data_IF_209133933144
#
_entry.id   IF_209133933144
#
_cell.length_a   1.000
_cell.length_b   1.000
_cell.length_c   1.000
_cell.angle_alpha   90.00
_cell.angle_beta   90.00
_cell.angle_gamma   90.00
#
_symmetry.space_group_name_H-M   'P 1'
#
loop_
_entity.id
_entity.type
_entity.pdbx_description
1 polymer ?
#
# COMPACT_ATOMS: atom_id res chain seq x y z
N UNK A 1 -46.07 -41.04 -31.00
CA UNK A 1 -45.87 -42.03 -30.51
C UNK A 1 -45.31 -40.93 -28.81
N UNK A 2 -46.27 -41.80 -27.88
CA UNK A 2 -45.67 -40.31 -26.44
C UNK A 2 -44.30 -41.30 -26.31
N UNK A 3 -43.20 -40.03 -25.77
CA UNK A 3 -42.14 -40.90 -24.85
C UNK A 3 -42.33 -39.54 -24.01
N UNK A 4 -42.53 -40.14 -22.23
CA UNK A 4 -42.83 -39.15 -21.28
C UNK A 4 -41.44 -38.68 -20.30
N UNK A 5 -41.69 -37.54 -19.51
CA UNK A 5 -41.17 -37.12 -18.51
C UNK A 5 -40.41 -38.06 -17.55
N UNK A 6 -39.32 -37.97 -16.90
CA UNK A 6 -38.66 -38.10 -15.69
C UNK A 6 -38.11 -37.49 -14.95
N UNK A 7 -38.99 -36.16 -14.02
CA UNK A 7 -38.69 -35.03 -13.10
C UNK A 7 -37.83 -36.13 -11.91
N UNK A 8 -36.88 -35.66 -11.84
CA UNK A 8 -36.32 -36.13 -10.33
C UNK A 8 -35.99 -35.20 -9.47
N UNK A 9 -37.44 -35.29 -8.18
CA UNK A 9 -37.01 -34.60 -7.20
C UNK A 9 -36.38 -34.90 -6.11
N UNK A 10 -35.48 -34.16 -5.50
CA UNK A 10 -34.28 -35.00 -4.47
C UNK A 10 -34.99 -33.94 -3.10
N UNK A 11 -35.88 -34.08 -2.29
CA UNK A 11 -36.32 -33.61 -1.05
C UNK A 11 -34.68 -33.99 0.04
N UNK A 12 -34.37 -32.27 0.26
CA UNK A 12 -34.04 -32.04 1.57
C UNK A 12 -33.53 -33.21 2.56
N UNK A 13 -32.29 -33.18 3.40
CA UNK A 13 -31.91 -33.51 4.84
C UNK A 13 -30.99 -32.02 5.32
N UNK A 14 -31.44 -31.45 5.97
CA UNK A 14 -31.09 -30.60 6.76
C UNK A 14 -30.33 -31.16 8.11
N UNK A 15 -29.11 -31.60 7.90
CA UNK A 15 -28.21 -32.07 9.36
C UNK A 15 -27.82 -30.41 9.70
N UNK A 16 -28.13 -30.19 11.08
CA UNK A 16 -28.38 -29.02 11.97
C UNK A 16 -27.10 -29.81 13.10
N UNK A 17 -25.53 -29.83 12.88
CA UNK A 17 -24.80 -30.22 13.64
C UNK A 17 -24.04 -28.78 14.16
N UNK A 18 -24.31 -28.42 15.57
CA UNK A 18 -23.97 -27.65 16.71
C UNK A 18 -22.37 -28.33 17.18
N UNK A 19 -21.09 -27.59 16.40
CA UNK A 19 -20.07 -28.18 17.09
C UNK A 19 -19.48 -26.12 17.52
N UNK A 20 -19.36 -26.34 18.98
CA UNK A 20 -18.70 -25.61 19.33
C UNK A 20 -17.41 -25.21 19.15
N UNK A 21 -16.96 -23.63 17.94
CA UNK A 21 -15.50 -23.25 18.17
C UNK A 21 -14.69 -23.13 19.24
N UNK A 22 -13.43 -24.01 19.07
CA UNK A 22 -12.60 -23.43 20.00
C UNK A 22 -12.05 -22.51 20.60
N UNK A 23 -12.21 -21.10 21.17
CA UNK A 23 -11.62 -19.86 21.44
C UNK A 23 -9.91 -19.83 20.47
N UNK A 24 -9.78 -19.34 20.18
CA UNK A 24 -8.33 -19.53 19.73
C UNK A 24 -7.66 -18.36 20.91
N UNK A 25 -7.01 -18.86 21.77
CA UNK A 25 -6.25 -18.34 22.35
C UNK A 25 -4.73 -17.54 21.76
N UNK A 26 -4.75 -16.87 21.16
CA UNK A 26 -2.89 -16.55 20.09
C UNK A 26 -3.33 -15.00 20.30
N UNK A 27 -2.37 -14.31 20.92
CA UNK A 27 -1.32 -13.56 20.78
C UNK A 27 -1.18 -12.81 22.26
N UNK A 28 -0.39 -13.63 23.03
CA UNK A 28 0.88 -13.05 24.08
C UNK A 28 2.12 -13.58 23.30
N UNK A 29 3.04 -11.78 22.99
CA UNK A 29 3.99 -11.89 22.79
C UNK A 29 4.83 -11.85 21.35
N UNK A 30 4.36 -10.66 20.85
CA UNK A 30 5.34 -10.29 19.74
C UNK A 30 6.66 -9.45 20.61
N UNK A 31 7.54 -10.24 20.75
CA UNK A 31 8.69 -9.79 21.27
C UNK A 31 9.73 -10.61 21.70
N UNK A 32 10.90 -11.01 21.78
CA UNK A 32 12.13 -12.26 21.83
C UNK A 32 12.04 -12.41 23.35
N UNK A 33 11.76 -13.90 23.81
CA UNK A 33 12.35 -14.48 25.14
C UNK A 33 13.40 -13.56 25.43
N UNK A 34 12.80 -13.26 26.92
CA UNK A 34 14.02 -13.26 28.20
C UNK A 34 13.33 -13.48 29.39
N UNK A 35 13.67 -14.00 30.06
CA UNK A 35 13.16 -15.23 31.09
C UNK A 35 12.28 -14.46 32.30
N UNK A 36 11.52 -15.43 32.81
CA UNK A 36 10.64 -14.89 33.95
C UNK A 36 11.86 -14.97 35.36
N UNK A 37 10.91 -13.87 35.81
CA UNK A 37 10.89 -14.19 37.67
C UNK A 37 9.66 -13.82 38.42
N UNK A 38 9.19 -14.22 39.57
CA UNK A 38 8.17 -14.18 40.02
C UNK A 38 8.50 -13.17 41.23
N UNK A 39 7.77 -11.87 41.63
CA UNK A 39 7.88 -11.24 42.94
C UNK A 39 6.19 -10.60 43.43
N UNK A 40 5.64 -10.89 44.28
CA UNK A 40 4.23 -10.62 44.63
C UNK A 40 5.11 -9.06 45.67
N UNK A 41 4.06 -8.21 45.85
CA UNK A 41 4.74 -7.30 47.15
C UNK A 41 3.28 -6.19 46.74
N UNK A 42 2.29 -6.36 47.77
CA UNK A 42 1.51 -5.81 47.66
C UNK A 42 1.96 -4.55 49.23
N UNK A 43 1.68 -3.14 48.53
CA UNK A 43 1.75 -2.21 49.80
C UNK A 43 0.43 -1.44 49.51
N UNK A 44 -0.20 -1.10 50.52
CA UNK A 44 -1.51 0.17 50.41
C UNK A 44 -1.21 0.75 52.03
N UNK A 45 -1.76 1.81 52.03
CA UNK A 45 -1.46 3.05 52.80
C UNK A 45 -0.61 4.54 52.42
N UNK A 46 -1.82 5.99 52.77
CA UNK A 46 -2.92 5.93 52.91
C UNK A 46 -3.02 7.72 52.99
N UNK A 47 -3.97 8.08 53.30
CA UNK A 47 -4.68 9.34 52.52
C UNK A 47 -3.51 10.98 53.41
N UNK A 48 -3.82 11.68 53.04
CA UNK A 48 -4.18 13.30 53.29
C UNK A 48 -4.58 13.80 52.69
N UNK A 49 -5.43 14.66 51.98
CA UNK A 49 -6.79 15.71 52.26
C UNK A 49 -6.29 17.27 52.16
N UNK A 50 -6.98 18.36 51.42
CA UNK A 50 -7.26 18.93 51.69
C UNK A 50 -6.68 19.99 50.80
N UNK A 51 -7.25 20.97 49.60
CA UNK A 51 -8.22 21.89 49.33
C UNK A 51 -6.88 23.19 48.78
N UNK A 52 -7.70 24.12 47.71
CA UNK A 52 -8.45 24.95 47.64
C UNK A 52 -8.52 25.36 45.80
N UNK A 53 -9.71 25.60 46.18
CA UNK A 53 -10.70 25.87 44.46
C UNK A 53 -9.98 27.34 44.01
N UNK A 54 -10.41 27.40 42.55
CA UNK A 54 -10.74 28.14 41.76
C UNK A 54 -9.64 29.75 40.58
N UNK A 55 -9.55 29.27 39.71
CA UNK A 55 -10.57 30.38 38.52
C UNK A 55 -9.66 31.91 38.66
N UNK A 56 -9.38 32.45 37.69
CA UNK A 56 -9.84 32.68 35.90
C UNK A 56 -8.93 33.55 35.73
N UNK A 57 -8.99 33.66 34.76
CA UNK A 57 -8.40 34.69 33.53
C UNK A 57 -7.60 35.95 33.72
N UNK A 58 -7.21 36.77 32.68
CA UNK A 58 -7.22 37.40 31.08
C UNK A 58 -5.83 37.64 31.21
N UNK A 59 -4.85 37.57 30.16
CA UNK A 59 -4.85 38.55 28.71
C UNK A 59 -4.17 39.63 29.13
N UNK A 60 -3.46 39.70 28.08
CA UNK A 60 -3.18 40.91 27.26
C UNK A 60 -1.60 41.44 27.72
N UNK A 61 -0.63 42.04 27.70
CA UNK A 61 -0.17 41.96 26.57
C UNK A 61 1.06 43.43 26.30
N UNK A 62 2.64 43.40 25.34
CA UNK A 62 3.05 44.32 25.35
C UNK A 62 4.66 44.52 25.00
N UNK A 63 5.45 44.91 24.63
CA UNK A 63 6.43 45.23 24.46
C UNK A 63 7.35 46.03 25.27
N UNK A 64 8.58 46.17 25.84
CA UNK A 64 9.46 46.95 25.67
C UNK A 64 10.88 46.72 26.74
N UNK A 65 12.00 46.67 25.90
CA UNK A 65 13.50 47.22 26.54
C UNK A 65 14.21 46.38 27.95
N UNK A 66 15.46 45.77 27.39
CA UNK A 66 16.54 46.01 27.25
C UNK A 66 18.00 45.98 28.21
N UNK A 67 18.70 45.69 27.91
CA UNK A 67 19.69 45.77 28.34
C UNK A 67 20.39 45.43 29.97
N UNK A 68 21.22 44.46 29.92
CA UNK A 68 22.82 44.41 30.37
C UNK A 68 23.19 43.87 31.65
N UNK A 69 24.24 42.45 31.78
CA UNK A 69 25.20 42.77 32.17
C UNK A 69 25.49 42.04 33.98
N UNK A 70 26.94 41.08 33.08
CA UNK A 70 27.18 41.04 34.78
C UNK A 70 27.16 39.11 35.37
N UNK A 71 28.25 38.46 34.02
CA UNK A 71 29.32 38.10 34.41
C UNK A 71 29.49 37.41 36.22
N UNK A 72 29.60 35.73 36.23
CA UNK A 72 31.17 35.61 36.66
C UNK A 72 30.83 34.21 36.68
N UNK A 73 32.19 33.90 36.01
CA UNK A 73 32.20 32.14 35.66
C UNK A 73 33.07 31.64 37.04
N UNK A 74 32.84 30.20 37.27
CA UNK A 74 33.95 29.08 37.40
C UNK A 74 33.17 27.76 37.78
N UNK A 75 33.12 27.01 36.43
CA UNK A 75 34.58 26.16 36.29
C UNK A 75 34.98 25.20 36.84
N UNK A 76 34.64 24.02 36.16
CA UNK A 76 35.92 22.56 36.10
C UNK A 76 34.69 21.58 37.22
N UNK A 77 34.45 20.48 36.21
CA UNK A 77 34.65 19.06 35.79
C UNK A 77 34.48 18.06 37.00
N UNK A 78 34.04 16.96 37.11
CA UNK A 78 34.32 15.97 36.84
C UNK A 78 32.80 15.15 37.20
N UNK A 79 33.05 13.89 35.48
CA UNK A 79 32.70 12.51 35.51
C UNK A 79 32.33 12.40 36.91
N UNK A 80 30.74 11.34 36.82
CA UNK A 80 30.73 10.16 37.25
C UNK A 80 29.31 10.20 36.17
N UNK A 81 29.88 9.19 34.88
CA UNK A 81 28.80 8.11 34.72
C UNK A 81 28.38 7.42 35.62
N UNK A 82 26.82 7.00 35.48
CA UNK A 82 25.79 5.96 35.93
C UNK A 82 25.15 5.65 34.54
N UNK A 83 25.13 5.12 34.13
CA UNK A 83 24.48 4.53 32.60
C UNK A 83 23.16 3.73 33.51
N UNK A 84 22.39 4.50 32.71
CA UNK A 84 20.45 3.64 32.93
C UNK A 84 20.01 3.75 31.55
N UNK A 85 20.35 2.59 31.52
CA UNK A 85 19.73 2.44 30.02
C UNK A 85 17.79 3.03 30.07
N UNK A 86 18.02 4.15 29.07
CA UNK A 86 16.64 4.66 29.31
C UNK A 86 15.90 3.70 27.98
N UNK A 87 15.01 2.79 28.49
CA UNK A 87 13.92 2.10 28.10
C UNK A 87 13.13 3.20 27.70
N UNK A 88 12.80 3.11 26.32
CA UNK A 88 11.65 4.53 25.69
C UNK A 88 10.52 3.38 26.17
N UNK A 89 10.41 3.92 26.83
CA UNK A 89 8.72 3.70 27.64
C UNK A 89 7.54 3.86 26.91
N UNK A 90 7.28 2.89 25.70
CA UNK A 90 6.26 2.88 25.26
C UNK A 90 4.83 2.42 26.25
N UNK A 91 4.59 3.90 26.08
CA UNK A 91 3.03 3.68 26.66
C UNK A 91 2.23 2.82 26.18
N UNK A 92 1.41 1.64 27.17
CA UNK A 92 0.94 0.64 26.17
C UNK A 92 -0.48 1.37 25.65
N UNK A 93 -0.47 1.88 24.66
CA UNK A 93 -1.85 2.57 24.36
C UNK A 93 -2.63 1.39 23.93
N UNK A 94 -3.48 1.02 24.29
CA UNK A 94 -4.44 0.02 23.95
C UNK A 94 -4.59 -0.51 23.18
N UNK A 95 -4.12 -1.75 22.79
CA UNK A 95 -3.16 -1.70 21.27
C UNK A 95 -4.27 -2.61 20.29
N UNK A 96 -4.66 -1.51 19.90
CA UNK A 96 -5.71 -2.04 18.29
C UNK A 96 -4.30 -3.37 17.58
N UNK A 97 -4.92 -4.52 17.88
CA UNK A 97 -4.14 -5.86 17.66
C UNK A 97 -3.35 -5.42 16.46
N UNK A 98 -1.82 -5.03 16.31
CA UNK A 98 -1.16 -5.51 15.32
C UNK A 98 -1.15 -6.70 14.54
N UNK A 99 -1.26 -7.73 15.13
CA UNK A 99 -1.46 -9.37 14.56
C UNK A 99 -2.87 -9.51 14.29
N UNK A 100 -3.63 -10.00 13.39
CA UNK A 100 -4.54 -10.33 13.17
C UNK A 100 -4.78 -11.76 13.19
N UNK A 101 -5.31 -12.93 13.41
CA UNK A 101 -5.84 -14.13 13.98
C UNK A 101 -6.07 -14.77 12.59
N UNK A 102 -6.98 -13.69 11.52
CA UNK A 102 -7.20 -14.73 10.64
C UNK A 102 -6.07 -15.15 9.48
N UNK A 103 -4.73 -14.75 9.45
CA UNK A 103 -3.32 -14.91 9.18
C UNK A 103 -2.95 -16.37 9.43
N UNK A 104 -3.41 -16.53 10.11
CA UNK A 104 -3.22 -17.99 10.48
C UNK A 104 -3.98 -19.07 10.05
N UNK A 105 -5.15 -19.11 9.27
CA UNK A 105 -6.16 -19.31 8.02
C UNK A 105 -5.28 -19.37 6.86
N UNK A 106 -5.19 -20.77 6.57
CA UNK A 106 -4.67 -21.57 5.03
C UNK A 106 -5.91 -21.15 4.05
N UNK A 107 -7.05 -21.18 4.31
CA UNK A 107 -8.20 -21.44 3.14
C UNK A 107 -8.83 -22.56 2.93
N UNK A 108 -8.18 -23.18 3.55
CA UNK A 108 -8.53 -24.57 3.05
C UNK A 108 -9.21 -25.93 3.98
N UNK A 109 -10.08 -25.38 4.89
CA UNK A 109 -11.00 -25.96 6.19
C UNK A 109 -12.64 -26.03 6.25
N UNK A 110 -12.83 -27.05 5.03
CA UNK A 110 -12.24 -27.92 4.10
C UNK A 110 -11.72 -27.40 2.89
N UNK A 111 -10.50 -28.89 2.47
CA UNK A 111 -10.36 -28.49 1.55
C UNK A 111 -10.79 -28.59 0.36
N UNK A 112 -10.74 -27.65 -0.60
CA UNK A 112 -11.39 -27.12 -1.60
C UNK A 112 -10.74 -27.45 -3.04
N UNK A 113 -11.08 -28.32 -3.94
CA UNK A 113 -10.48 -28.92 -5.04
C UNK A 113 -10.08 -27.78 -6.05
N UNK A 114 -8.51 -27.90 -6.31
CA UNK A 114 -7.95 -26.85 -7.37
C UNK A 114 -7.58 -25.51 -6.49
N UNK A 115 -7.77 -25.69 -5.52
CA UNK A 115 -6.62 -24.64 -4.22
C UNK A 115 -5.93 -24.77 -3.91
N UNK A 116 -4.98 -24.19 -3.40
CA UNK A 116 -3.30 -24.46 -2.68
C UNK A 116 -4.02 -23.55 -1.61
N UNK A 117 -3.35 -24.16 -0.53
CA UNK A 117 -3.00 -23.29 0.99
C UNK A 117 -2.14 -22.53 1.05
N UNK A 118 -2.86 -21.74 1.49
CA UNK A 118 -1.96 -19.75 1.69
C UNK A 118 -0.82 -20.58 3.05
N UNK A 119 0.15 -19.30 2.80
CA UNK A 119 1.03 -19.18 3.95
C UNK A 119 0.34 -18.54 4.89
N UNK A 120 0.65 -19.43 6.58
CA UNK A 120 -0.02 -18.73 7.48
C UNK A 120 1.23 -17.87 8.22
N UNK A 121 0.91 -16.60 9.31
CA UNK A 121 1.29 -15.79 9.85
C UNK A 121 0.42 -15.76 11.74
N UNK A 122 0.75 -15.91 12.34
CA UNK A 122 0.42 -15.01 13.74
C UNK A 122 0.96 -13.66 13.71
N UNK A 123 1.98 -13.38 13.57
CA UNK A 123 2.54 -12.26 13.75
C UNK A 123 2.80 -11.13 12.40
N UNK A 124 2.18 -10.82 11.56
CA UNK A 124 1.49 -10.45 10.16
C UNK A 124 2.98 -10.65 9.33
N UNK A 125 3.63 -11.58 9.25
CA UNK A 125 4.79 -11.39 8.20
C UNK A 125 5.78 -10.64 8.83
N UNK A 126 5.76 -9.28 9.90
CA UNK A 126 6.76 -8.80 10.38
C UNK A 126 8.20 -9.09 9.97
N UNK A 127 8.50 -10.72 10.22
CA UNK A 127 10.09 -10.97 10.06
C UNK A 127 9.76 -11.78 8.72
N UNK A 128 9.32 -11.57 7.91
CA UNK A 128 8.85 -12.20 6.42
C UNK A 128 10.87 -12.53 5.29
N UNK A 129 10.78 -11.45 5.30
CA UNK A 129 12.63 -11.39 4.56
C UNK A 129 13.40 -11.92 5.26
N UNK A 130 13.51 -11.40 6.47
CA UNK A 130 14.98 -12.28 7.28
C UNK A 130 14.84 -14.03 7.38
N UNK A 131 13.60 -14.21 7.33
CA UNK A 131 12.96 -15.68 7.62
C UNK A 131 12.66 -16.36 6.37
N UNK A 132 12.79 -15.96 4.95
CA UNK A 132 12.07 -16.64 4.01
C UNK A 132 13.71 -16.48 3.03
N UNK A 133 13.88 -15.65 3.29
CA UNK A 133 15.50 -15.07 2.06
C UNK A 133 16.17 -14.83 3.05
N UNK A 134 17.40 -15.41 3.93
CA UNK A 134 18.48 -15.29 4.25
C UNK A 134 19.09 -14.65 3.43
N UNK A 135 20.13 -13.08 3.37
CA UNK A 135 21.36 -13.05 2.50
C UNK A 135 20.60 -12.54 1.31
N UNK A 136 19.03 -12.40 0.65
CA UNK A 136 18.53 -11.52 -0.29
C UNK A 136 18.56 -9.99 0.15
N UNK A 137 18.91 -9.31 -0.51
CA UNK A 137 19.22 -8.21 0.12
C UNK A 137 17.94 -7.16 0.41
N UNK A 138 17.58 -6.47 1.11
CA UNK A 138 16.40 -5.92 1.59
C UNK A 138 16.04 -4.43 0.62
N UNK A 139 14.18 -4.21 0.50
CA UNK A 139 14.63 -3.09 -0.07
C UNK A 139 14.33 -1.56 0.44
N UNK A 140 15.16 -0.84 -0.03
CA UNK A 140 15.60 0.11 0.74
C UNK A 140 15.36 1.78 0.85
N UNK A 141 14.49 1.70 -0.58
CA UNK A 141 14.07 2.86 -1.28
C UNK A 141 14.43 2.61 -2.87
N UNK A 142 15.77 2.08 -2.99
CA UNK A 142 16.49 1.88 -4.50
C UNK A 142 15.75 1.16 -5.13
N UNK A 143 15.99 1.04 -6.47
CA UNK A 143 15.88 0.16 -7.50
C UNK A 143 17.10 -1.32 -7.43
N UNK A 144 16.50 -2.36 -6.75
CA UNK A 144 17.49 -3.33 -6.55
C UNK A 144 17.38 -4.52 -7.89
N UNK A 145 17.81 -4.08 -9.18
CA UNK A 145 17.75 -5.00 -10.07
C UNK A 145 18.08 -6.44 -9.71
N UNK A 146 19.11 -7.10 -9.07
CA UNK A 146 19.50 -8.10 -8.57
C UNK A 146 18.36 -9.00 -8.29
N UNK A 147 16.92 -8.18 -7.99
CA UNK A 147 16.08 -8.48 -6.54
C UNK A 147 16.16 -8.31 -5.42
N UNK A 148 14.80 -8.42 -4.32
CA UNK A 148 15.23 -7.91 -2.95
C UNK A 148 13.96 -8.20 -2.36
N UNK A 149 13.79 -8.03 -1.11
CA UNK A 149 13.03 -8.53 -0.66
C UNK A 149 12.31 -6.98 0.51
N UNK A 150 11.26 -6.84 -0.11
CA UNK A 150 10.69 -5.51 0.39
C UNK A 150 9.49 -5.85 1.95
N UNK A 151 10.00 -4.85 2.71
CA UNK A 151 9.58 -4.86 4.37
C UNK A 151 8.27 -4.01 4.41
N UNK A 152 7.95 -3.00 3.55
CA UNK A 152 6.98 -2.06 3.38
C UNK A 152 5.54 -2.53 3.67
N UNK A 153 4.70 -2.87 4.63
CA UNK A 153 3.26 -3.20 4.39
C UNK A 153 2.60 -2.22 3.32
N UNK A 154 1.58 -3.13 2.46
CA UNK A 154 0.94 -2.42 1.92
C UNK A 154 0.51 -0.83 1.61
N UNK A 155 -0.05 -1.34 2.66
CA UNK A 155 -0.89 0.23 3.10
C UNK A 155 -2.69 -0.49 3.34
N UNK A 156 -3.14 1.06 2.91
CA UNK A 156 -4.68 1.60 3.15
C UNK A 156 -5.16 0.56 1.76
N UNK A 157 -6.26 0.18 1.88
CA UNK A 157 -7.11 -0.77 1.12
C UNK A 157 -8.24 -0.15 0.85
N UNK A 158 -8.50 0.88 -0.75
CA UNK A 158 -10.03 1.33 -0.52
C UNK A 158 -11.07 1.12 -0.60
N UNK A 159 -12.26 1.61 -0.54
CA UNK A 159 -13.95 0.58 -0.31
C UNK A 159 -13.99 0.15 -1.84
N UNK A 160 -14.63 -0.35 -1.87
CA UNK A 160 -15.06 -1.20 -3.39
C UNK A 160 -15.69 0.06 -3.87
N UNK A 161 -16.14 1.37 -3.77
CA UNK A 161 -16.84 2.16 -4.25
C UNK A 161 -15.83 2.82 -4.81
N UNK A 162 -14.29 3.00 -4.34
CA UNK A 162 -13.51 3.65 -4.75
C UNK A 162 -12.48 2.56 -4.99
N UNK A 163 -12.90 1.87 -5.97
CA UNK A 163 -11.59 1.28 -6.89
C UNK A 163 -11.52 2.08 -7.76
N UNK A 164 -10.38 2.41 -7.92
CA UNK A 164 -9.91 3.08 -9.46
C UNK A 164 -10.44 2.22 -10.66
N UNK A 165 -10.08 3.37 -11.91
CA UNK A 165 -10.13 2.74 -13.14
C UNK A 165 -9.92 3.25 -14.38
N UNK A 166 -8.56 3.12 -15.22
CA UNK A 166 -8.12 4.12 -16.14
C UNK A 166 -9.21 3.68 -17.32
N UNK A 167 -9.14 4.45 -18.30
CA UNK A 167 -9.32 4.13 -19.71
C UNK A 167 -8.65 5.54 -20.89
N UNK A 168 -8.26 4.65 -21.63
CA UNK A 168 -7.23 5.43 -23.14
C UNK A 168 -8.64 6.25 -23.57
N UNK A 169 -8.43 7.86 -24.12
CA UNK A 169 -9.33 8.44 -24.94
C UNK A 169 -8.33 8.45 -26.45
N UNK A 170 -7.41 8.33 -26.20
CA UNK A 170 -6.66 8.62 -27.72
C UNK A 170 -5.34 7.84 -27.47
N UNK A 171 -4.81 7.37 -28.00
CA UNK A 171 -5.26 6.14 -29.40
C UNK A 171 -6.39 5.33 -28.40
N UNK A 172 -7.40 5.43 -29.05
CA UNK A 172 -8.71 4.22 -28.91
C UNK A 172 -7.99 2.94 -29.29
N UNK A 173 -8.14 1.79 -28.98
CA UNK A 173 -8.30 0.53 -29.49
C UNK A 173 -8.53 0.06 -30.99
N UNK A 174 -7.39 -0.16 -31.76
CA UNK A 174 -7.48 -0.34 -33.32
C UNK A 174 -7.46 0.77 -33.83
N UNK A 175 -7.18 2.01 -33.18
CA UNK A 175 -6.80 3.05 -34.22
C UNK A 175 -5.45 2.95 -35.27
N UNK A 176 -5.53 3.88 -36.13
CA UNK A 176 -4.61 4.03 -36.93
C UNK A 176 -4.32 5.41 -37.11
N UNK A 177 -2.82 5.64 -36.89
CA UNK A 177 -2.38 7.14 -36.66
C UNK A 177 -1.29 6.96 -37.86
N UNK A 178 -0.70 8.31 -37.65
CA UNK A 178 -0.06 8.78 -38.99
C UNK A 178 1.61 8.11 -38.32
N UNK A 179 2.68 7.67 -38.96
CA UNK A 179 3.56 7.20 -38.74
C UNK A 179 4.48 8.47 -38.67
N UNK A 180 5.15 8.74 -37.92
CA UNK A 180 6.33 9.90 -37.23
C UNK A 180 5.64 10.99 -37.46
N UNK A 181 4.36 11.01 -37.02
CA UNK A 181 3.60 12.51 -36.46
C UNK A 181 3.24 12.24 -34.69
N UNK A 182 4.33 13.39 -34.74
CA UNK A 182 3.44 14.05 -33.21
C UNK A 182 2.49 13.52 -32.94
N UNK A 183 1.95 12.58 -31.22
CA UNK A 183 1.08 12.87 -30.83
C UNK A 183 0.60 12.46 -29.25
N UNK A 184 -0.28 13.53 -28.89
CA UNK A 184 -0.65 13.07 -27.43
C UNK A 184 -1.65 11.90 -26.85
N UNK A 185 -0.92 11.12 -26.20
CA UNK A 185 -1.72 10.01 -25.52
C UNK A 185 -2.78 10.71 -24.43
N UNK A 186 -4.16 10.55 -24.14
CA UNK A 186 -5.32 10.94 -23.39
C UNK A 186 -5.71 9.78 -22.58
N UNK A 187 -6.40 10.07 -21.60
CA UNK A 187 -6.68 8.87 -20.39
C UNK A 187 -7.77 9.56 -19.59
N UNK A 188 -8.98 8.76 -19.07
CA UNK A 188 -9.61 9.29 -17.88
C UNK A 188 -9.32 8.44 -16.86
N UNK A 189 -9.17 9.22 -15.77
CA UNK A 189 -9.24 8.24 -14.61
C UNK A 189 -10.25 8.27 -13.71
N UNK A 190 -10.86 7.63 -12.55
CA UNK A 190 -11.60 7.88 -11.89
C UNK A 190 -11.58 7.27 -10.49
N UNK A 191 -11.48 7.52 -9.47
CA UNK A 191 -11.44 7.36 -8.32
C UNK A 191 -9.91 7.47 -7.71
N UNK A 192 -9.04 7.61 -8.20
CA UNK A 192 -7.79 7.98 -7.85
C UNK A 192 -7.54 9.80 -7.91
N UNK A 193 -6.89 9.69 -6.86
CA UNK A 193 -5.74 11.17 -7.02
C UNK A 193 -4.31 10.95 -7.67
N UNK A 194 -4.09 11.67 -8.99
CA UNK A 194 -2.92 11.49 -9.14
C UNK A 194 -2.02 12.79 -9.13
N UNK A 195 -0.34 12.84 -9.61
CA UNK A 195 0.12 13.70 -9.68
C UNK A 195 0.64 13.47 -8.26
N UNK A 196 0.80 12.36 -7.43
CA UNK A 196 1.46 12.02 -6.58
C UNK A 196 2.52 11.55 -6.49
N UNK A 197 3.87 11.47 -6.81
CA UNK A 197 4.87 10.72 -7.46
C UNK A 197 6.07 11.02 -6.37
N UNK A 198 6.65 10.29 -5.99
CA UNK A 198 8.11 10.49 -5.11
C UNK A 198 9.59 10.08 -6.21
N UNK A 199 10.74 10.62 -5.37
CA UNK A 199 11.88 10.10 -6.14
C UNK A 199 11.81 8.43 -6.64
N UNK A 200 12.06 8.22 -7.53
CA UNK A 200 12.36 6.84 -7.72
C UNK A 200 13.51 5.95 -7.98
N UNK A 201 14.29 6.73 -7.42
CA UNK A 201 15.71 6.55 -7.23
C UNK A 201 16.11 6.24 -5.29
N UNK A 202 15.29 7.00 -4.72
CA UNK A 202 15.26 7.37 -3.14
C UNK A 202 14.62 6.64 -2.59
N UNK A 203 13.36 6.37 -2.65
CA UNK A 203 11.72 6.05 -2.28
C UNK A 203 11.11 5.38 -2.80
N UNK A 204 11.71 4.29 -3.63
CA UNK A 204 11.17 2.82 -4.60
C UNK A 204 10.81 2.28 -3.47
N UNK A 205 9.54 2.11 -3.29
CA UNK A 205 8.15 1.02 -2.53
C UNK A 205 8.91 1.55 -0.82
N UNK A 206 9.21 2.60 -0.81
CA UNK A 206 9.76 2.87 0.85
C UNK A 206 8.62 3.17 1.85
N UNK A 207 7.25 3.30 1.07
CA UNK A 207 6.32 3.96 2.07
C UNK A 207 4.92 2.77 1.39
N UNK A 208 3.99 2.89 2.52
CA UNK A 208 2.48 2.29 2.08
C UNK A 208 2.08 3.08 1.15
N UNK A 209 0.84 2.41 0.59
CA UNK A 209 -0.17 2.92 -0.35
C UNK A 209 -0.90 3.68 0.96
N UNK A 210 -1.59 5.33 0.63
CA UNK A 210 -2.21 5.75 1.25
C UNK A 210 -3.97 5.72 0.50
N UNK A 211 -4.70 6.92 1.37
CA UNK A 211 -5.89 7.14 0.63
C UNK A 211 -5.91 8.40 1.10
N UNK A 212 -6.66 9.82 0.05
CA UNK A 212 -7.06 10.56 0.54
C UNK A 212 -8.07 10.81 1.55
N UNK A 213 -8.90 12.10 1.88
CA UNK A 213 -10.00 12.54 2.86
C UNK A 213 -11.15 11.74 2.04
N UNK A 214 -11.22 11.28 0.31
CA UNK A 214 -12.47 10.93 0.23
C UNK A 214 -12.33 8.94 -0.18
N UNK A 215 -11.02 8.71 0.42
CA UNK A 215 -10.93 6.85 0.36
C UNK A 215 -10.33 6.98 -0.97
N UNK A 216 -9.70 7.74 -2.41
CA UNK A 216 -9.75 7.17 -3.15
C UNK A 216 -7.96 6.94 -3.11
N UNK A 217 -7.31 6.34 -3.67
CA UNK A 217 -5.78 6.11 -3.59
C UNK A 217 -4.81 6.79 -3.78
N UNK A 218 -3.87 7.38 -3.25
CA UNK A 218 -3.02 8.48 -3.76
C UNK A 218 -1.39 8.49 -4.71
N UNK A 219 -1.82 8.78 -5.75
CA UNK A 219 -0.60 7.90 -6.72
C UNK A 219 -0.21 8.69 -7.90
N UNK A 220 0.32 7.97 -8.78
CA UNK A 220 0.33 8.44 -10.49
C UNK A 220 0.04 7.61 -11.13
N UNK A 221 0.22 7.43 -12.34
CA UNK A 221 0.13 6.30 -13.21
C UNK A 221 1.45 6.99 -14.79
N UNK A 222 1.94 5.65 -15.25
CA UNK A 222 2.59 5.56 -16.17
C UNK A 222 1.74 5.58 -17.87
N UNK A 223 2.67 5.93 -18.89
CA UNK A 223 2.03 5.12 -20.11
C UNK A 223 3.27 4.31 -20.84
N UNK A 224 2.97 3.51 -20.83
CA UNK A 224 4.39 2.51 -21.93
C UNK A 224 3.34 2.09 -23.22
N UNK A 225 4.43 2.68 -24.12
CA UNK A 225 4.11 2.03 -25.74
C UNK A 225 4.87 0.74 -26.05
N UNK A 226 4.59 -0.33 -26.38
CA UNK A 226 5.23 -1.72 -26.63
C UNK A 226 5.10 -1.65 -28.13
N UNK A 227 6.54 -2.01 -28.78
CA UNK A 227 6.49 -2.57 -30.33
C UNK A 227 5.66 -4.42 -30.25
N UNK A 228 4.81 -4.10 -31.04
CA UNK A 228 4.18 -5.62 -31.31
C UNK A 228 4.49 -5.96 -32.75
N UNK A 229 4.96 -7.48 -33.04
CA UNK A 229 4.97 -8.13 -34.41
C UNK A 229 3.73 -8.20 -35.30
N UNK A 230 2.83 -8.20 -34.74
CA UNK A 230 1.31 -7.98 -35.40
C UNK A 230 0.34 -7.64 -34.01
N UNK A 231 -0.74 -7.02 -34.12
CA UNK A 231 -1.73 -7.08 -33.48
C UNK A 231 -2.44 -8.44 -32.80
N UNK A 232 -2.13 -9.78 -33.45
CA UNK A 232 -2.55 -10.83 -33.07
C UNK A 232 -1.68 -11.92 -32.55
N UNK A 233 -0.25 -11.02 -32.26
CA UNK A 233 0.44 -11.61 -31.81
C UNK A 233 0.12 -11.83 -29.98
N UNK A 234 0.26 -13.59 -29.65
CA UNK A 234 0.34 -14.19 -29.04
C UNK A 234 1.40 -14.85 -27.79
N UNK A 235 2.19 -14.13 -29.06
CA UNK A 235 3.93 -13.92 -27.51
C UNK A 235 3.68 -13.01 -26.77
N UNK A 236 4.44 -13.59 -25.65
CA UNK A 236 4.17 -12.12 -24.73
C UNK A 236 5.51 -11.17 -25.37
N UNK A 237 5.42 -9.87 -25.17
CA UNK A 237 6.16 -8.99 -25.15
C UNK A 237 7.50 -8.80 -24.20
N UNK A 238 8.28 -8.67 -24.40
CA UNK A 238 9.74 -8.47 -23.80
C UNK A 238 9.62 -7.18 -22.28
N UNK A 239 9.62 -7.55 -21.42
CA UNK A 239 9.07 -5.88 -20.29
C UNK A 239 10.23 -4.92 -20.05
N UNK A 240 11.24 -5.38 -20.11
CA UNK A 240 12.65 -4.78 -20.95
C UNK A 240 12.97 -3.97 -22.06
N UNK A 241 12.05 -3.91 -22.55
CA UNK A 241 11.43 -3.31 -23.82
C UNK A 241 10.86 -2.55 -23.91
N UNK A 242 10.75 -1.32 -24.28
CA UNK A 242 9.46 -0.53 -24.60
C UNK A 242 9.74 0.57 -25.37
N UNK A 243 9.00 1.16 -26.29
CA UNK A 243 9.28 2.17 -27.53
C UNK A 243 9.10 3.50 -26.96
N UNK A 244 8.21 4.11 -25.55
CA UNK A 244 7.92 5.10 -25.15
C UNK A 244 7.44 4.65 -23.49
N UNK A 245 8.01 5.26 -22.56
CA UNK A 245 7.64 4.89 -20.86
C UNK A 245 7.47 6.78 -20.55
N UNK A 246 6.45 7.02 -20.04
CA UNK A 246 6.40 8.42 -19.44
C UNK A 246 5.61 8.44 -18.02
N UNK A 247 6.20 8.61 -16.85
CA UNK A 247 5.64 9.41 -15.71
C UNK A 247 4.39 10.39 -16.41
N UNK A 248 3.16 10.00 -15.65
CA UNK A 248 1.62 11.25 -16.35
C UNK A 248 1.74 11.92 -14.53
N UNK A 249 2.80 13.20 -14.54
CA UNK A 249 2.73 14.13 -13.40
C UNK A 249 1.96 14.59 -12.99
N UNK A 250 0.61 15.58 -13.60
CA UNK A 250 -0.07 16.07 -13.72
C UNK A 250 -0.86 15.87 -13.03
N UNK A 251 -1.90 17.18 -12.35
CA UNK A 251 -2.89 17.03 -12.57
C UNK A 251 -4.41 16.94 -13.25
N UNK A 252 -5.59 16.48 -12.87
CA UNK A 252 -6.20 16.07 -14.41
C UNK A 252 -6.91 17.43 -14.01
N UNK A 253 -7.58 17.74 -15.18
CA UNK A 253 -8.37 19.27 -15.39
C UNK A 253 -9.72 19.05 -15.89
N UNK A 254 -10.26 19.05 -15.03
CA UNK A 254 -12.38 18.96 -15.13
C UNK A 254 -12.40 17.13 -15.01
N UNK A 255 -11.64 16.72 -13.75
CA UNK A 255 -12.17 15.13 -13.61
C UNK A 255 -11.83 14.25 -14.76
N UNK A 256 -11.20 14.60 -15.96
CA UNK A 256 -10.61 13.83 -16.97
C UNK A 256 -8.77 13.93 -17.01
N UNK A 257 -8.02 13.59 -17.69
CA UNK A 257 -7.17 14.02 -18.12
C UNK A 257 -6.88 14.50 -19.25
N UNK A 258 -7.33 15.67 -19.87
CA UNK A 258 -6.96 16.02 -20.93
C UNK A 258 -6.60 16.56 -21.42
N UNK A 259 -5.11 16.90 -20.64
CA UNK A 259 -3.88 17.20 -21.84
C UNK A 259 -2.67 16.87 -20.26
N UNK A 260 -2.47 16.02 -20.63
CA UNK A 260 -0.92 15.30 -19.68
C UNK A 260 -0.27 14.82 -20.80
N UNK A 261 -0.13 15.57 -22.09
CA UNK A 261 1.18 15.22 -22.92
C UNK A 261 2.36 14.19 -22.50
N UNK A 262 1.79 12.82 -22.68
CA UNK A 262 3.04 12.31 -23.07
C UNK A 262 2.93 12.24 -24.95
N UNK A 263 3.60 13.50 -25.13
CA UNK A 263 4.04 13.88 -26.70
C UNK A 263 4.95 12.94 -26.56
N UNK A 264 4.33 11.76 -28.08
CA UNK A 264 5.67 10.99 -28.46
C UNK A 264 5.91 11.69 -29.34
N UNK A 265 7.05 12.63 -29.25
CA UNK A 265 7.38 14.01 -29.84
C UNK A 265 8.01 13.57 -31.04
N UNK A 266 8.53 12.73 -31.60
CA UNK A 266 8.83 11.55 -32.69
C UNK A 266 7.38 10.69 -33.83
N UNK A 267 6.82 10.86 -32.54
CA UNK A 267 5.70 9.57 -33.21
C UNK A 267 6.10 8.28 -33.11
N UNK A 268 5.05 7.29 -33.72
CA UNK A 268 6.18 5.88 -33.37
C UNK A 268 5.74 5.62 -34.90
N UNK A 269 6.89 4.81 -35.23
CA UNK A 269 7.46 4.54 -36.95
C UNK A 269 6.16 3.33 -37.05
N UNK A 270 6.33 3.56 -39.02
CA UNK A 270 5.19 2.37 -39.02
C UNK A 270 5.18 1.08 -38.57
N UNK A 271 4.03 0.22 -37.83
CA UNK A 271 3.91 -0.98 -36.81
C UNK A 271 2.88 -1.33 -35.95
N UNK A 272 2.38 -2.32 -35.69
CA UNK A 272 1.59 -2.52 -34.45
C UNK A 272 2.42 -1.70 -33.23
N UNK A 273 1.02 -1.92 -31.97
CA UNK A 273 1.73 -1.33 -31.02
C UNK A 273 0.53 -1.46 -29.77
N UNK A 274 0.76 -2.02 -28.55
CA UNK A 274 0.11 -1.90 -27.73
C UNK A 274 0.70 -1.03 -25.95
N UNK A 275 -0.21 0.16 -26.06
CA UNK A 275 -0.40 1.25 -25.10
C UNK A 275 -1.16 0.75 -23.58
N UNK A 276 -0.56 0.57 -22.72
CA UNK A 276 -0.64 0.53 -21.90
C UNK A 276 -0.81 1.78 -20.12
N UNK A 277 -1.56 1.60 -19.51
CA UNK A 277 -1.10 2.79 -18.03
C UNK A 277 -0.71 1.60 -17.07
N UNK A 278 0.42 2.03 -16.17
CA UNK A 278 1.34 1.31 -14.76
C UNK A 278 0.33 2.26 -14.00
N UNK A 279 -0.73 1.98 -13.09
CA UNK A 279 -1.28 2.93 -11.84
C UNK A 279 -0.48 2.54 -10.85
N UNK A 280 0.07 3.42 -9.95
CA UNK A 280 1.06 2.68 -9.00
C UNK A 280 0.67 3.96 -7.73
N UNK A 281 0.80 3.66 -6.53
CA UNK A 281 1.22 4.28 -5.04
C UNK A 281 2.13 5.65 -5.54
N UNK A 282 1.79 6.67 -4.61
CA UNK A 282 3.19 7.71 -4.72
C UNK A 282 4.59 7.22 -4.20
N UNK A 283 4.74 5.79 -3.79
CA UNK A 283 6.16 5.28 -3.92
C UNK A 283 6.24 4.35 -5.27
N UNK A 284 5.76 4.28 -6.10
CA UNK A 284 5.69 3.26 -6.80
C UNK A 284 5.13 1.92 -7.21
N UNK A 285 4.78 1.69 -5.93
CA UNK A 285 4.06 0.28 -5.74
C UNK A 285 2.53 0.03 -6.15
N UNK A 286 2.35 -1.17 -6.99
CA UNK A 286 1.56 -1.38 -7.79
C UNK A 286 -0.30 -0.84 -7.01
N UNK A 287 -0.59 -0.35 -7.61
CA UNK A 287 -2.25 -0.09 -6.90
C UNK A 287 -3.25 -1.48 -6.25
N UNK A 288 -3.53 -1.06 -5.15
CA UNK A 288 -4.33 -2.78 -4.28
C UNK A 288 -5.42 -2.37 -4.20
N UNK A 289 -6.80 -3.31 -4.51
CA UNK A 289 -7.97 -3.15 -3.98
C UNK A 289 -8.37 -4.29 -2.87
N UNK A 290 -9.66 -3.64 -2.72
CA UNK A 290 -10.00 -4.46 -1.40
C UNK A 290 -10.51 -6.05 -1.66
N UNK A 291 -11.01 -6.38 -3.33
CA UNK A 291 -11.93 -7.67 -3.08
C UNK A 291 -10.38 -8.61 -4.64
N UNK A 292 -11.12 -9.84 -5.11
CA UNK A 292 -10.22 -10.20 -5.87
C UNK A 292 -10.81 -10.27 -7.11
N UNK A 293 -12.28 -10.02 -7.21
CA UNK A 293 -13.34 -10.26 -8.14
C UNK A 293 -13.42 -8.61 -9.09
N UNK A 294 -12.78 -7.87 -9.67
CA UNK A 294 -12.60 -6.73 -9.91
C UNK A 294 -12.28 -6.12 -11.07
N UNK A 295 -12.62 -5.42 -11.97
CA UNK A 295 -12.09 -5.19 -13.47
C UNK A 295 -10.84 -4.63 -13.21
N UNK A 296 -9.80 -4.56 -14.55
CA UNK A 296 -8.23 -4.14 -14.47
C UNK A 296 -8.55 -2.45 -13.96
N UNK A 297 -7.73 -2.22 -12.86
CA UNK A 297 -7.17 -0.54 -12.83
C UNK A 297 -6.79 -0.10 -13.67
N UNK A 298 -5.41 -0.73 -14.44
CA UNK A 298 -5.04 -0.18 -15.85
C UNK A 298 -6.00 -0.18 -17.13
N UNK A 299 -5.55 0.02 -17.95
CA UNK A 299 -6.23 0.17 -19.19
C UNK A 299 -5.05 -0.08 -20.32
N UNK A 300 -5.42 -0.78 -21.37
CA UNK A 300 -4.60 -1.05 -22.58
C UNK A 300 -5.34 -1.08 -23.76
N UNK A 301 -4.52 -0.31 -24.85
CA UNK A 301 -5.15 0.07 -26.17
C UNK A 301 -4.06 -0.69 -27.37
N UNK A 302 -4.98 -0.96 -28.29
CA UNK A 302 -3.47 -1.58 -29.53
C UNK A 302 -3.79 -0.79 -30.36
N UNK A 303 -2.80 0.02 -31.53
CA UNK A 303 -3.12 0.53 -32.39
C UNK A 303 -2.25 0.59 -33.25
N UNK A 304 -2.51 0.89 -34.69
CA UNK A 304 -0.99 1.00 -36.10
C UNK A 304 -0.51 1.94 -36.44
N UNK A 305 0.24 2.24 -36.53
CA UNK A 305 0.93 3.62 -37.19
C UNK A 305 1.18 3.10 -38.52
N UNK A 306 0.58 4.22 -39.25
CA UNK A 306 0.97 3.60 -40.91
C UNK A 306 1.43 4.79 -41.50
#
# INVERSE_FOLDING_TARGET
>A
MHSRSIAVLFSLAVALCASASPVARGCVDCAPNVARSSARGRVQLSRRQDNKNNNQKKQGGGKKGGNNNGEDQANSGKDQSKGNNGQVGIRERPERRQCWGNFANDGQKPPVAGQTASSTSTNNYINFCALTLPGVPLTNGEQKEGGSCNQTPMGLIPKKSNMPSTKFNFPRNGDVINANVPFNASLNIRNFETGVFTNAEKTYFAAPQRLNKDGNIIGHTHIVIETLDALNQITPTDPTKFFFFKGVDAKPVAQTFFEALALVSAGVPRGAYRMCTINTSANHAPVVGPIAQHGSFDDCVYFTAK
#
